data_IF_837670654914
#
_entry.id   IF_837670654914
#
_cell.length_a   1.000
_cell.length_b   1.000
_cell.length_c   1.000
_cell.angle_alpha   90.00
_cell.angle_beta   90.00
_cell.angle_gamma   90.00
#
_symmetry.space_group_name_H-M   'P 1'
#
loop_
_entity.id
_entity.type
_entity.pdbx_description
1 polymer ?
#
# COMPACT_ATOMS: atom_id res chain seq x y z
N UNK A 1 -18.14 -33.56 -23.36
CA UNK A 1 -18.81 -33.21 -22.34
C UNK A 1 -18.55 -31.49 -21.99
N UNK A 2 -19.82 -30.67 -22.17
CA UNK A 2 -20.08 -29.57 -22.38
C UNK A 2 -20.02 -28.90 -20.89
N UNK A 3 -19.23 -28.32 -20.26
CA UNK A 3 -19.26 -27.98 -19.05
C UNK A 3 -19.97 -26.70 -19.07
N UNK A 4 -21.43 -26.92 -17.80
CA UNK A 4 -22.47 -25.88 -18.34
C UNK A 4 -21.85 -24.79 -18.16
N UNK A 5 -22.69 -23.60 -19.18
CA UNK A 5 -22.18 -22.52 -19.01
C UNK A 5 -22.53 -21.99 -17.70
N UNK A 6 -21.79 -21.19 -16.80
CA UNK A 6 -22.04 -20.08 -15.87
C UNK A 6 -22.62 -18.84 -15.80
N UNK A 7 -23.87 -18.78 -15.52
CA UNK A 7 -24.34 -18.15 -15.33
C UNK A 7 -23.28 -16.15 -15.31
N UNK A 8 -22.92 -15.74 -15.96
CA UNK A 8 -22.14 -14.25 -15.54
C UNK A 8 -22.67 -13.46 -14.78
N UNK A 9 -21.76 -13.63 -13.39
CA UNK A 9 -21.72 -13.09 -12.29
C UNK A 9 -21.67 -11.45 -12.61
N UNK A 10 -22.77 -10.48 -11.93
CA UNK A 10 -22.32 -9.39 -12.43
C UNK A 10 -21.49 -9.03 -12.15
N UNK A 11 -19.97 -7.83 -13.02
CA UNK A 11 -19.35 -7.78 -12.58
C UNK A 11 -18.86 -7.21 -11.51
N UNK A 12 -19.60 -6.13 -11.38
CA UNK A 12 -19.84 -5.11 -10.12
C UNK A 12 -20.04 -5.80 -8.92
N UNK A 13 -20.29 -6.77 -8.70
CA UNK A 13 -20.20 -7.73 -7.49
C UNK A 13 -19.14 -8.59 -7.30
N UNK A 14 -18.28 -8.86 -8.63
CA UNK A 14 -17.35 -9.90 -8.45
C UNK A 14 -16.10 -8.40 -8.35
N UNK A 15 -16.32 -7.77 -8.88
CA UNK A 15 -15.24 -5.98 -8.58
C UNK A 15 -15.45 -5.75 -6.66
N UNK A 16 -16.62 -5.86 -6.74
CA UNK A 16 -16.55 -5.70 -5.13
C UNK A 16 -16.25 -6.25 -4.08
N UNK A 17 -15.90 -8.08 -4.42
CA UNK A 17 -15.70 -8.77 -3.76
C UNK A 17 -14.08 -8.99 -3.84
N UNK A 18 -13.33 -8.72 -5.13
CA UNK A 18 -12.25 -8.57 -4.99
C UNK A 18 -11.67 -7.29 -4.15
N UNK A 19 -12.13 -5.86 -4.14
CA UNK A 19 -11.87 -5.12 -3.57
C UNK A 19 -11.87 -5.14 -2.28
N UNK A 20 -12.58 -5.60 -2.03
CA UNK A 20 -12.88 -6.14 -0.04
C UNK A 20 -11.55 -7.29 0.13
N UNK A 21 -10.94 -7.85 -0.78
CA UNK A 21 -9.56 -8.69 -0.87
C UNK A 21 -8.35 -8.04 -0.92
N UNK A 22 -8.20 -7.15 -1.58
CA UNK A 22 -7.29 -5.80 -1.52
C UNK A 22 -7.56 -5.28 0.07
N UNK A 23 -8.70 -5.02 0.27
CA UNK A 23 -8.68 -4.19 1.68
C UNK A 23 -8.13 -5.18 2.88
N UNK A 24 -8.55 -6.25 2.52
CA UNK A 24 -7.96 -6.98 3.62
C UNK A 24 -6.45 -7.26 3.80
N UNK A 25 -5.81 -7.77 2.68
CA UNK A 25 -4.39 -7.92 2.35
C UNK A 25 -3.63 -6.66 2.23
N UNK A 26 -4.25 -5.54 1.48
CA UNK A 26 -3.04 -4.53 1.28
C UNK A 26 -3.80 -3.25 2.87
N UNK A 27 -4.68 -3.62 2.81
CA UNK A 27 -5.18 -2.13 3.64
C UNK A 27 -5.18 -2.59 5.17
N UNK A 28 -5.87 -3.68 5.79
CA UNK A 28 -5.48 -4.23 7.24
C UNK A 28 -4.36 -5.03 7.10
N UNK A 29 -3.85 -5.76 6.32
CA UNK A 29 -2.18 -5.82 6.46
C UNK A 29 -1.18 -5.31 6.54
N UNK A 30 -1.27 -3.88 5.60
CA UNK A 30 -0.44 -3.48 5.72
C UNK A 30 -0.90 -1.59 6.53
N UNK A 31 -1.49 -1.34 6.63
CA UNK A 31 -2.09 0.27 6.77
C UNK A 31 -2.16 0.54 8.36
N UNK A 32 -2.84 -1.44 8.69
CA UNK A 32 -3.54 -1.00 10.33
C UNK A 32 -2.53 -0.67 11.46
N UNK A 33 -1.39 -1.48 10.71
CA UNK A 33 -0.40 -1.52 11.79
C UNK A 33 0.01 -0.23 12.47
N UNK A 34 0.19 1.03 11.51
CA UNK A 34 0.93 2.27 11.68
C UNK A 34 -0.19 3.31 12.51
N UNK A 35 -1.61 2.69 13.12
CA UNK A 35 -2.65 2.70 13.92
C UNK A 35 -2.19 2.11 15.01
N UNK A 36 -1.77 0.74 15.02
CA UNK A 36 -2.22 0.41 16.64
C UNK A 36 -0.57 0.66 16.72
N UNK A 37 0.48 0.66 16.30
CA UNK A 37 1.94 0.64 16.50
C UNK A 37 2.15 1.85 17.69
N UNK A 38 1.50 2.55 18.16
CA UNK A 38 1.91 3.41 19.65
C UNK A 38 1.46 2.62 20.85
N UNK A 39 0.71 2.22 20.50
CA UNK A 39 -0.01 1.24 21.59
C UNK A 39 0.66 0.19 21.71
N UNK A 40 1.16 -0.80 20.63
CA UNK A 40 2.08 -1.78 21.03
C UNK A 40 3.27 -1.17 21.78
N UNK A 41 3.73 -0.27 20.80
CA UNK A 41 5.70 0.50 21.14
C UNK A 41 5.18 0.30 22.57
N UNK A 42 4.22 1.16 23.53
CA UNK A 42 3.46 1.55 25.18
C UNK A 42 3.76 0.34 26.22
N UNK A 43 2.49 -1.01 25.28
CA UNK A 43 2.69 -1.62 26.16
C UNK A 43 3.70 -2.91 25.96
N UNK A 44 4.84 -2.92 25.25
CA UNK A 44 6.00 -3.55 25.05
C UNK A 44 6.97 -3.11 25.59
N UNK A 45 7.46 -2.04 25.95
CA UNK A 45 8.42 -0.77 25.73
C UNK A 45 9.60 -1.11 24.38
N UNK A 46 9.17 -1.31 23.65
CA UNK A 46 9.72 -1.45 22.11
C UNK A 46 10.41 -0.05 22.23
N UNK A 47 11.38 0.33 21.41
CA UNK A 47 12.40 1.29 20.77
C UNK A 47 11.26 1.05 19.56
N UNK A 48 11.65 2.44 18.69
CA UNK A 48 10.96 3.06 17.27
C UNK A 48 11.32 2.12 16.37
N UNK A 49 13.10 1.59 16.51
CA UNK A 49 13.77 0.77 15.64
C UNK A 49 13.41 -0.47 15.70
N UNK A 50 12.63 -0.99 16.73
CA UNK A 50 12.16 -2.34 16.75
C UNK A 50 10.20 -2.19 15.92
N UNK A 51 9.85 -1.41 16.70
CA UNK A 51 8.83 -1.05 15.66
C UNK A 51 8.51 -0.79 14.30
N UNK A 52 9.90 -0.20 13.64
CA UNK A 52 9.92 -0.02 12.12
C UNK A 52 10.36 -1.58 11.66
N UNK A 53 10.98 -2.19 12.55
CA UNK A 53 11.95 -4.02 12.08
C UNK A 53 10.35 -4.22 11.87
N UNK A 54 9.02 -4.15 12.57
CA UNK A 54 8.12 -5.15 11.94
C UNK A 54 7.30 -4.42 10.80
N UNK A 55 7.16 -3.31 10.20
CA UNK A 55 7.21 -2.69 9.01
C UNK A 55 8.18 -3.05 7.88
N UNK A 56 9.16 -3.24 7.87
CA UNK A 56 10.42 -4.12 7.20
C UNK A 56 10.65 -5.60 6.98
N UNK A 57 9.32 -6.21 8.14
CA UNK A 57 9.41 -7.33 8.14
C UNK A 57 8.14 -7.82 6.97
N UNK A 58 7.81 -6.93 7.32
CA UNK A 58 6.17 -7.41 6.27
C UNK A 58 6.31 -6.65 4.72
N UNK A 59 7.44 -6.17 4.59
CA UNK A 59 7.61 -5.38 3.16
C UNK A 59 9.12 -6.63 2.73
N UNK A 60 9.87 -7.21 3.32
CA UNK A 60 10.74 -8.44 2.85
C UNK A 60 9.47 -9.33 2.85
N UNK A 61 8.61 -9.70 3.18
CA UNK A 61 7.38 -10.13 2.79
C UNK A 61 6.89 -10.19 1.77
N UNK A 62 6.73 -9.01 1.39
CA UNK A 62 5.82 -8.68 -0.29
C UNK A 62 6.73 -8.57 -1.00
N UNK A 63 7.91 -8.36 -0.62
CA UNK A 63 8.90 -8.96 -1.91
C UNK A 63 8.97 -10.50 -2.05
N UNK A 64 9.46 -11.10 -1.54
CA UNK A 64 9.05 -13.33 -1.00
C UNK A 64 8.00 -13.30 -1.81
N UNK A 65 6.97 -12.20 -1.09
CA UNK A 65 5.46 -13.08 -2.09
C UNK A 65 5.15 -12.57 -3.59
N UNK A 66 5.34 -11.08 -3.88
CA UNK A 66 5.61 -10.51 -5.25
C UNK A 66 6.62 -12.17 -6.13
N UNK A 67 7.93 -12.06 -5.97
CA UNK A 67 8.34 -13.17 -6.72
C UNK A 67 7.86 -14.62 -6.58
N UNK A 68 7.14 -15.47 -5.39
CA UNK A 68 6.59 -16.40 -5.23
C UNK A 68 5.46 -16.16 -6.40
N UNK A 69 4.46 -15.05 -6.03
CA UNK A 69 3.73 -14.92 -7.51
C UNK A 69 4.31 -15.30 -9.07
N UNK A 70 4.79 -14.78 -9.17
CA UNK A 70 5.46 -14.89 -10.35
C UNK A 70 6.19 -16.25 -10.86
N UNK A 71 6.41 -16.88 -10.17
CA UNK A 71 6.84 -18.50 -10.16
C UNK A 71 5.51 -19.17 -9.89
N UNK A 72 4.15 -18.90 -9.16
CA UNK A 72 3.96 -19.90 -8.85
C UNK A 72 2.36 -19.75 -9.91
N UNK A 73 2.02 -18.33 -10.77
CA UNK A 73 1.56 -18.25 -11.71
C UNK A 73 1.81 -19.22 -12.95
N UNK A 74 2.76 -19.65 -13.30
CA UNK A 74 3.71 -20.86 -14.28
C UNK A 74 2.82 -22.34 -13.61
N UNK A 75 2.44 -22.65 -12.43
CA UNK A 75 1.46 -23.46 -11.97
C UNK A 75 0.18 -23.80 -11.36
N UNK A 76 -0.30 -22.12 -11.19
CA UNK A 76 -1.55 -22.62 -10.45
C UNK A 76 -2.42 -20.81 -11.59
N UNK A 77 -3.71 -20.62 -10.69
CA UNK A 77 -4.22 -19.61 -11.72
C UNK A 77 -4.34 -18.92 -10.91
N UNK A 78 -4.10 -17.66 -11.07
CA UNK A 78 -4.59 -16.02 -10.02
C UNK A 78 -5.74 -16.22 -9.33
N UNK A 79 -7.02 -17.08 -9.73
CA UNK A 79 -7.94 -16.91 -8.77
C UNK A 79 -7.76 -17.57 -7.51
N UNK A 80 -6.86 -19.47 -7.53
CA UNK A 80 -6.18 -20.27 -6.52
C UNK A 80 -5.72 -19.44 -5.85
N UNK A 81 -3.92 -18.33 -6.19
CA UNK A 81 -3.31 -17.54 -5.59
C UNK A 81 -3.86 -16.45 -4.38
N UNK A 82 -4.93 -15.96 -5.45
CA UNK A 82 -5.70 -14.57 -4.59
C UNK A 82 -6.68 -15.14 -3.43
N UNK A 83 -6.96 -16.33 -3.48
CA UNK A 83 -7.34 -17.09 -2.11
C UNK A 83 -6.62 -17.58 -1.46
N UNK A 84 -5.68 -18.05 -1.71
CA UNK A 84 -4.48 -18.42 -0.43
C UNK A 84 -3.96 -17.48 0.04
N UNK A 85 -3.79 -16.23 -0.84
CA UNK A 85 -3.24 -15.24 -0.12
C UNK A 85 -4.28 -14.44 0.87
N UNK A 86 -5.34 -14.12 0.15
CA UNK A 86 -6.51 -13.89 1.35
C UNK A 86 -7.00 -14.55 2.50
N UNK A 87 -7.00 -16.28 2.52
CA UNK A 87 -6.83 -16.62 4.04
C UNK A 87 -6.04 -16.81 4.34
N UNK A 88 -5.25 -16.72 3.97
CA UNK A 88 -3.80 -16.92 4.99
C UNK A 88 -3.17 -15.67 5.46
N UNK A 89 -3.89 -14.54 4.23
CA UNK A 89 -3.66 -12.74 5.77
C UNK A 89 -4.55 -12.37 6.40
N UNK A 90 -6.21 -13.25 6.32
CA UNK A 90 -6.83 -13.39 7.61
C UNK A 90 -6.69 -13.70 8.60
N UNK A 91 -5.95 -15.10 8.70
CA UNK A 91 -5.97 -15.85 9.31
C UNK A 91 -4.37 -15.13 10.37
N UNK A 92 -3.52 -14.70 9.77
CA UNK A 92 -2.27 -14.07 10.05
C UNK A 92 -2.46 -12.95 11.25
N UNK A 93 -3.31 -12.22 10.47
CA UNK A 93 -3.72 -10.88 11.40
C UNK A 93 -4.39 -11.18 12.65
N UNK A 94 -4.95 -12.33 12.43
CA UNK A 94 -5.54 -12.74 13.82
C UNK A 94 -4.54 -13.83 15.11
N UNK A 95 -3.81 -14.22 14.16
CA UNK A 95 -2.43 -14.91 14.53
C UNK A 95 -1.33 -14.00 15.49
N UNK A 96 -1.55 -12.64 14.86
CA UNK A 96 -0.80 -11.14 15.45
C UNK A 96 -0.92 -11.54 16.63
N UNK A 97 -2.48 -10.85 16.87
CA UNK A 97 -2.69 -10.76 18.37
C UNK A 97 -2.33 -11.85 19.93
N UNK A 98 -1.66 -13.06 19.58
CA UNK A 98 -1.60 -14.09 20.46
C UNK A 98 -0.56 -13.96 21.23
N UNK A 99 0.77 -13.81 20.79
CA UNK A 99 2.04 -13.43 21.72
C UNK A 99 2.68 -11.89 21.16
N UNK A 100 3.29 -11.13 22.24
CA UNK A 100 3.82 -10.00 22.41
C UNK A 100 5.37 -9.89 22.01
N UNK A 101 5.80 -11.30 21.87
CA UNK A 101 7.22 -11.49 21.08
C UNK A 101 7.60 -11.18 20.52
N UNK A 102 9.04 -10.43 19.82
CA UNK A 102 9.32 -9.64 18.44
C UNK A 102 9.61 -10.50 17.84
N UNK A 103 9.85 -11.56 17.51
CA UNK A 103 10.03 -13.01 17.01
C UNK A 103 8.55 -13.28 16.05
N UNK A 104 7.44 -13.58 16.92
CA UNK A 104 6.37 -13.78 16.43
C UNK A 104 5.64 -12.34 16.02
N UNK A 105 5.64 -11.58 16.26
CA UNK A 105 5.23 -10.35 15.41
C UNK A 105 5.82 -10.06 13.98
N UNK A 106 7.09 -10.73 14.16
CA UNK A 106 7.89 -10.48 13.05
C UNK A 106 7.63 -11.45 12.04
N UNK A 107 7.30 -12.63 12.43
CA UNK A 107 7.03 -13.87 11.64
C UNK A 107 5.42 -13.81 11.22
N UNK A 108 4.39 -13.48 11.91
CA UNK A 108 3.28 -12.62 10.97
C UNK A 108 3.30 -11.51 9.80
N UNK A 109 4.04 -10.53 10.70
CA UNK A 109 3.82 -9.50 10.04
C UNK A 109 4.77 -9.95 8.19
N UNK A 110 5.69 -10.63 8.42
CA UNK A 110 6.03 -11.40 7.08
C UNK A 110 5.41 -12.06 6.21
N UNK A 111 4.36 -12.80 6.95
CA UNK A 111 3.57 -14.03 6.45
C UNK A 111 2.58 -13.02 6.04
N UNK A 112 1.74 -11.68 6.65
CA UNK A 112 0.66 -11.04 6.03
C UNK A 112 1.55 -10.09 4.84
N UNK A 113 3.29 -10.00 4.97
CA UNK A 113 3.47 -9.27 3.50
C UNK A 113 3.78 -10.11 2.22
N UNK A 114 3.65 -11.38 2.51
CA UNK A 114 3.53 -12.25 1.99
C UNK A 114 2.86 -12.63 1.12
N UNK A 115 1.61 -13.42 1.61
CA UNK A 115 0.62 -13.58 1.28
C UNK A 115 -0.30 -12.32 0.85
N UNK A 116 0.31 -11.09 1.53
CA UNK A 116 -0.82 -10.23 0.99
C UNK A 116 -0.39 -10.05 -0.36
N UNK A 117 0.84 -9.62 -1.05
CA UNK A 117 1.86 -9.35 -2.29
C UNK A 117 0.17 -10.81 -3.12
N UNK A 118 0.73 -11.87 -2.61
CA UNK A 118 0.45 -13.24 -3.97
C UNK A 118 -1.36 -12.05 -3.92
N UNK A 119 -2.27 -11.88 -3.52
CA UNK A 119 -3.53 -11.88 -3.32
C UNK A 119 -3.66 -10.19 -3.75
N UNK A 120 -2.62 -9.30 -3.47
CA UNK A 120 -3.05 -7.87 -4.44
C UNK A 120 -2.39 -8.23 -5.73
N UNK A 121 -0.85 -8.57 -6.06
CA UNK A 121 -0.79 -9.01 -7.43
C UNK A 121 -1.80 -9.97 -8.41
N UNK A 122 -2.52 -10.64 -7.57
CA UNK A 122 -3.41 -11.65 -8.73
C UNK A 122 -5.37 -10.85 -8.83
N UNK A 123 -5.29 -9.97 -7.90
CA UNK A 123 -6.39 -9.18 -7.85
C UNK A 123 -6.29 -8.17 -9.23
N UNK A 124 -5.33 -7.91 -9.49
CA UNK A 124 -5.76 -6.79 -10.59
C UNK A 124 -5.52 -7.55 -11.68
N UNK A 125 -4.75 -8.83 -12.07
CA UNK A 125 -5.02 -9.53 -13.33
C UNK A 125 -6.25 -9.95 -13.20
N UNK A 126 -7.04 -10.20 -12.47
CA UNK A 126 -8.45 -10.77 -12.44
C UNK A 126 -9.57 -9.43 -12.73
N UNK A 127 -9.64 -8.30 -11.73
CA UNK A 127 -10.21 -7.62 -11.96
C UNK A 127 -9.96 -6.72 -14.13
N UNK A 128 -8.69 -6.79 -14.05
CA UNK A 128 -8.71 -6.16 -15.81
C UNK A 128 -9.13 -6.87 -16.83
N UNK A 129 -9.90 -7.98 -16.16
CA UNK A 129 -10.90 -9.02 -17.58
C UNK A 129 -12.21 -9.19 -17.11
N UNK A 130 -12.74 -8.10 -15.95
CA UNK A 130 -14.00 -7.57 -16.16
C UNK A 130 -14.84 -7.15 -16.97
N UNK A 131 -13.98 -6.41 -17.47
CA UNK A 131 -14.76 -5.40 -18.90
C UNK A 131 -14.16 -5.56 -20.10
N UNK A 132 -13.43 -6.50 -20.67
CA UNK A 132 -12.46 -6.86 -21.53
C UNK A 132 -12.72 -5.87 -22.44
N UNK A 133 -13.91 -5.47 -23.46
CA UNK A 133 -14.46 -4.91 -24.11
C UNK A 133 -14.61 -3.92 -24.05
N UNK A 134 -14.65 -3.10 -23.16
CA UNK A 134 -14.87 -1.35 -22.17
C UNK A 134 -14.14 -1.30 -21.99
N UNK A 135 -12.52 -1.00 -22.54
CA UNK A 135 -11.41 -0.12 -21.81
C UNK A 135 -12.15 1.26 -20.71
N UNK A 136 -13.17 1.60 -20.67
CA UNK A 136 -13.01 2.68 -20.21
C UNK A 136 -13.55 2.15 -18.82
N UNK A 137 -14.61 1.27 -18.62
CA UNK A 137 -15.24 0.63 -17.16
C UNK A 137 -14.14 -0.27 -16.84
N UNK A 138 -13.12 -0.60 -17.60
CA UNK A 138 -11.90 -1.60 -17.36
C UNK A 138 -10.83 -1.07 -16.19
N UNK A 139 -10.63 0.32 -16.95
CA UNK A 139 -9.97 1.69 -16.38
C UNK A 139 -10.52 1.97 -15.00
N UNK A 140 -11.73 2.10 -15.02
CA UNK A 140 -12.70 2.79 -13.56
C UNK A 140 -12.17 1.22 -12.40
N UNK A 141 -12.84 -0.14 -13.15
CA UNK A 141 -12.57 -1.04 -12.58
C UNK A 141 -11.65 -0.92 -11.96
N UNK A 142 -10.37 -1.19 -12.35
CA UNK A 142 -8.87 -0.97 -11.62
C UNK A 142 -8.68 0.38 -10.55
N UNK A 143 -8.89 1.08 -10.91
CA UNK A 143 -9.01 2.74 -9.97
C UNK A 143 -9.51 2.19 -8.57
N UNK A 144 -11.46 1.56 -9.09
CA UNK A 144 -11.92 1.30 -7.72
C UNK A 144 -11.52 0.18 -6.40
N UNK A 145 -10.63 -0.76 -7.53
CA UNK A 145 -10.20 -1.94 -7.28
C UNK A 145 -9.09 -1.49 -6.22
N UNK A 146 -8.19 -0.74 -6.40
CA UNK A 146 -7.02 -0.76 -5.32
C UNK A 146 -6.96 1.00 -4.67
N UNK A 147 -7.82 1.74 -5.12
CA UNK A 147 -8.09 3.19 -4.79
C UNK A 147 -9.03 2.40 -3.52
N UNK A 148 -10.39 2.12 -3.90
CA UNK A 148 -11.21 1.77 -2.97
C UNK A 148 -10.60 0.73 -1.89
N UNK A 149 -10.47 -0.08 -2.38
CA UNK A 149 -9.90 -1.08 -1.54
C UNK A 149 -8.88 -0.90 -0.21
N UNK A 150 -7.72 0.19 -0.95
CA UNK A 150 -6.79 0.10 0.01
C UNK A 150 -7.45 1.59 1.04
N UNK A 151 -8.05 2.79 0.66
CA UNK A 151 -8.04 3.91 1.04
C UNK A 151 -9.75 3.67 2.31
N UNK A 152 -10.58 2.41 1.68
CA UNK A 152 -11.62 2.90 2.66
C UNK A 152 -10.77 1.81 3.67
N UNK A 153 -9.93 0.63 3.89
CA UNK A 153 -9.64 0.13 4.64
C UNK A 153 -8.40 0.86 5.64
N UNK A 154 -8.43 2.22 5.55
CA UNK A 154 -7.61 3.12 5.34
C UNK A 154 -8.65 3.81 6.93
N UNK A 155 -9.50 4.47 6.20
CA UNK A 155 -10.62 5.03 6.68
C UNK A 155 -11.56 4.29 8.18
N UNK A 156 -11.51 3.06 7.24
CA UNK A 156 -12.31 2.36 8.95
C UNK A 156 -10.77 2.28 9.68
N UNK A 157 -9.86 1.23 9.82
CA UNK A 157 -9.34 1.62 10.99
C UNK A 157 -8.91 2.84 11.69
N UNK A 158 -8.64 3.70 10.92
CA UNK A 158 -8.84 5.42 11.43
C UNK A 158 -9.98 5.88 12.26
N UNK A 159 -11.24 5.59 11.59
CA UNK A 159 -12.33 5.81 12.68
C UNK A 159 -12.74 5.19 14.19
N UNK A 160 -12.02 3.40 13.82
CA UNK A 160 -11.97 2.87 14.94
C UNK A 160 -11.08 2.49 15.38
N UNK A 161 -10.09 2.61 15.53
CA UNK A 161 -9.13 1.70 16.15
C UNK A 161 -8.43 3.03 17.32
N UNK A 162 -7.88 3.98 16.93
CA UNK A 162 -7.85 5.23 17.65
C UNK A 162 -8.80 5.53 19.29
N UNK A 163 -10.07 5.39 19.09
CA UNK A 163 -11.47 5.18 19.80
C UNK A 163 -11.38 4.18 20.92
N UNK A 164 -11.21 3.36 20.29
CA UNK A 164 -10.88 1.44 21.25
C UNK A 164 -9.95 1.58 21.76
N UNK A 165 -8.67 2.13 21.13
CA UNK A 165 -7.16 2.30 22.07
C UNK A 165 -7.29 2.98 23.35
N UNK A 166 -7.62 4.38 23.16
CA UNK A 166 -7.97 5.31 23.89
C UNK A 166 -9.09 4.78 25.05
N UNK A 167 -10.08 4.58 24.65
CA UNK A 167 -11.30 3.33 25.93
C UNK A 167 -10.75 2.88 26.65
N UNK A 168 -10.00 1.82 25.80
CA UNK A 168 -9.34 0.09 26.59
C UNK A 168 -7.92 0.32 26.98
N UNK A 169 -7.33 1.48 26.98
CA UNK A 169 -5.91 1.44 27.04
C UNK A 169 -4.59 1.08 26.02
N UNK A 170 -3.59 1.15 26.18
CA UNK A 170 -2.92 0.22 25.43
C UNK A 170 -2.03 -0.63 24.97
N UNK A 171 -2.83 -1.65 26.61
CA UNK A 171 -2.37 -3.11 26.46
C UNK A 171 -3.56 -3.67 25.06
N UNK A 172 -4.60 -2.98 25.14
CA UNK A 172 -5.88 -3.22 24.31
C UNK A 172 -5.39 -3.60 22.41
N UNK A 173 -4.04 -3.55 22.47
CA UNK A 173 -3.47 -3.67 21.03
C UNK A 173 -4.14 -5.17 20.36
N UNK A 174 -3.79 -6.11 21.22
CA UNK A 174 -4.42 -7.31 20.92
C UNK A 174 -5.52 -7.44 20.47
N UNK A 175 -6.74 -6.90 20.85
CA UNK A 175 -7.93 -6.71 20.28
C UNK A 175 -8.10 -6.17 19.05
N UNK A 176 -7.17 -5.01 19.22
CA UNK A 176 -7.17 -4.12 17.45
C UNK A 176 -6.70 -5.08 16.67
N UNK A 177 -5.97 -5.89 16.53
CA UNK A 177 -5.92 -7.21 15.66
C UNK A 177 -6.91 -8.48 15.90
N UNK A 178 -7.31 -8.57 16.75
CA UNK A 178 -8.53 -9.22 16.53
C UNK A 178 -9.43 -8.79 16.15
N UNK A 179 -10.10 -7.88 16.57
CA UNK A 179 -11.26 -7.33 15.39
C UNK A 179 -10.63 -7.21 14.54
N UNK A 180 -9.32 -6.62 13.64
CA UNK A 180 -8.91 -6.31 11.92
C UNK A 180 -8.97 -7.67 11.26
N UNK A 181 -8.69 -8.83 11.93
CA UNK A 181 -8.67 -10.36 11.59
C UNK A 181 -9.76 -10.74 11.63
N UNK A 182 -10.95 -10.79 12.41
CA UNK A 182 -12.09 -11.23 12.22
C UNK A 182 -12.85 -10.53 11.13
N UNK A 183 -12.95 -9.36 10.98
CA UNK A 183 -13.29 -8.49 9.98
C UNK A 183 -12.77 -9.23 8.71
N UNK A 184 -11.54 -9.30 8.73
CA UNK A 184 -10.87 -10.25 7.62
C UNK A 184 -11.61 -11.46 6.96
N UNK A 185 -11.99 -11.80 8.11
CA UNK A 185 -12.86 -13.42 8.08
C UNK A 185 -13.79 -13.31 7.25
N UNK A 186 -14.30 -12.43 8.18
CA UNK A 186 -15.85 -11.91 7.37
C UNK A 186 -16.08 -11.38 6.41
N UNK A 187 -15.10 -10.96 5.47
CA UNK A 187 -15.26 -10.32 4.32
C UNK A 187 -14.25 -11.45 2.98
N UNK A 188 -13.68 -12.26 3.84
CA UNK A 188 -12.85 -13.60 3.37
C UNK A 188 -13.56 -14.36 1.89
N UNK A 189 -15.04 -14.76 2.58
CA UNK A 189 -15.78 -15.53 1.75
C UNK A 189 -16.84 -14.85 0.33
N UNK A 190 -16.63 -13.50 0.32
CA UNK A 190 -17.06 -12.67 -0.79
C UNK A 190 -15.74 -12.72 -2.14
N UNK A 191 -14.46 -12.32 -1.24
CA UNK A 191 -13.63 -12.07 -1.87
C UNK A 191 -13.13 -13.63 -2.66
N UNK A 192 -13.32 -14.60 -2.18
CA UNK A 192 -13.28 -15.98 -2.84
C UNK A 192 -14.29 -16.54 -3.42
N UNK A 193 -15.51 -15.75 -3.23
CA UNK A 193 -16.79 -16.02 -4.26
C UNK A 193 -15.89 -15.33 -5.52
N UNK A 194 -15.86 -14.14 -5.42
CA UNK A 194 -15.38 -13.24 -6.52
C UNK A 194 -14.20 -13.44 -7.03
N UNK A 195 -13.01 -13.98 -6.72
CA UNK A 195 -11.84 -15.01 -7.54
C UNK A 195 -12.59 -15.82 -8.22
N UNK A 196 -13.31 -16.81 -7.87
CA UNK A 196 -14.21 -18.47 -8.57
C UNK A 196 -14.93 -17.93 -9.93
N UNK A 197 -15.37 -16.47 -9.91
CA UNK A 197 -16.13 -15.95 -10.99
C UNK A 197 -15.36 -15.05 -11.66
N UNK A 198 -14.14 -14.63 -11.37
CA UNK A 198 -13.47 -13.59 -12.03
C UNK A 198 -13.04 -14.10 -13.79
N UNK A 199 -13.16 -13.69 -14.72
CA UNK A 199 -12.13 -14.58 -15.64
C UNK A 199 -11.37 -14.20 -15.88
N UNK A 200 -10.15 -15.37 -16.45
CA UNK A 200 -9.05 -16.28 -16.27
C UNK A 200 -8.29 -15.98 -17.06
N UNK A 201 -7.09 -14.50 -17.08
CA UNK A 201 -6.77 -14.03 -18.61
C UNK A 201 -5.96 -15.68 -19.10
N UNK A 202 -5.92 -15.19 -20.08
CA UNK A 202 -5.04 -16.36 -20.99
C UNK A 202 -3.88 -16.37 -20.66
N UNK A 203 -3.03 -17.59 -21.21
CA UNK A 203 -1.49 -17.31 -20.26
C UNK A 203 -0.81 -16.80 -22.00
N UNK A 204 -0.42 -15.61 -22.04
CA UNK A 204 0.40 -14.93 -23.09
C UNK A 204 2.08 -15.23 -22.16
N UNK A 205 2.74 -15.76 -23.08
CA UNK A 205 4.51 -15.98 -23.45
C UNK A 205 4.71 -14.89 -24.33
N UNK A 206 4.68 -13.90 -23.62
CA UNK A 206 5.12 -12.50 -24.99
C UNK A 206 6.70 -12.57 -24.53
N UNK A 207 7.82 -12.51 -25.17
CA UNK A 207 8.62 -12.39 -25.33
C UNK A 207 9.10 -10.16 -25.46
N UNK A 208 9.17 -10.02 -24.59
CA UNK A 208 9.23 -8.22 -24.40
C UNK A 208 10.81 -8.10 -24.79
N UNK A 209 11.02 -6.71 -25.61
CA UNK A 209 11.71 -6.60 -26.00
C UNK A 209 12.76 -5.60 -24.65
N UNK A 210 14.34 -6.00 -24.95
CA UNK A 210 15.10 -5.51 -24.04
C UNK A 210 14.87 -3.88 -23.40
N UNK A 211 14.64 -3.57 -22.15
CA UNK A 211 14.36 -2.49 -21.64
C UNK A 211 15.09 -1.28 -21.73
N UNK A 212 15.19 -0.05 -22.39
CA UNK A 212 16.34 0.81 -22.07
C UNK A 212 16.84 1.54 -20.74
N UNK A 213 16.55 0.82 -20.10
CA UNK A 213 17.23 0.73 -18.50
C UNK A 213 17.89 2.00 -18.33
N UNK A 214 19.15 2.32 -19.18
CA UNK A 214 20.06 3.32 -18.62
C UNK A 214 19.60 4.54 -19.09
N UNK A 215 18.12 5.05 -19.76
CA UNK A 215 17.88 5.92 -20.47
C UNK A 215 16.21 5.97 -19.24
N UNK A 216 16.34 5.72 -18.40
CA UNK A 216 15.02 5.78 -17.39
C UNK A 216 15.75 5.73 -15.67
N UNK A 217 16.85 5.84 -15.71
CA UNK A 217 17.57 5.57 -14.41
C UNK A 217 16.78 6.85 -13.34
N UNK A 218 17.13 7.93 -14.12
CA UNK A 218 16.16 9.15 -13.25
C UNK A 218 14.37 9.18 -12.58
N UNK A 219 14.14 8.15 -13.43
CA UNK A 219 12.47 7.69 -13.02
C UNK A 219 12.64 6.47 -11.79
N UNK A 220 13.83 5.33 -11.82
CA UNK A 220 13.97 4.51 -10.97
C UNK A 220 14.50 4.77 -9.75
N UNK A 221 15.09 5.96 -9.67
CA UNK A 221 15.94 6.81 -8.44
C UNK A 221 14.95 7.64 -8.17
N UNK A 222 14.19 8.17 -8.22
CA UNK A 222 12.75 8.68 -7.99
C UNK A 222 11.91 7.97 -6.94
N UNK A 223 11.50 6.77 -7.87
CA UNK A 223 10.86 5.69 -7.41
C UNK A 223 11.05 5.42 -6.16
N UNK A 224 12.84 5.33 -6.34
CA UNK A 224 13.21 4.19 -4.72
C UNK A 224 13.07 5.51 -3.65
N UNK A 225 13.70 6.78 -3.81
CA UNK A 225 12.72 7.59 -3.04
C UNK A 225 11.80 7.49 -2.40
N UNK A 226 10.68 7.44 -3.36
CA UNK A 226 9.58 6.95 -3.07
C UNK A 226 8.84 5.88 -1.85
N UNK A 227 9.72 4.82 -2.39
CA UNK A 227 9.70 3.55 -1.53
C UNK A 227 10.31 3.66 -0.28
N UNK A 228 11.22 4.74 -0.77
CA UNK A 228 12.33 4.89 1.23
C UNK A 228 11.38 5.95 2.13
N UNK A 229 10.45 7.19 1.57
CA UNK A 229 9.85 7.91 2.09
C UNK A 229 8.80 7.51 2.95
N UNK A 230 7.83 7.13 2.03
CA UNK A 230 6.36 7.10 2.14
C UNK A 230 5.55 6.22 3.59
N UNK A 231 6.67 5.39 3.25
CA UNK A 231 5.64 4.40 4.56
C UNK A 231 6.46 4.51 6.07
N UNK A 232 7.27 5.78 5.94
CA UNK A 232 7.60 6.17 7.29
C UNK A 232 6.44 7.20 7.47
N UNK A 233 5.99 7.73 7.11
CA UNK A 233 4.90 8.70 7.27
C UNK A 233 3.49 7.69 8.03
N UNK A 234 3.35 6.68 6.91
CA UNK A 234 1.88 5.99 7.26
C UNK A 234 2.32 4.57 8.26
N UNK A 235 4.16 4.61 8.75
CA UNK A 235 3.84 4.03 9.88
C UNK A 235 4.31 4.79 11.25
N UNK A 236 4.61 5.92 10.98
CA UNK A 236 4.95 6.35 12.44
C UNK A 236 4.09 8.14 12.98
N UNK A 237 3.30 8.38 12.09
CA UNK A 237 2.52 9.49 12.03
C UNK A 237 1.50 9.46 13.38
N UNK A 238 1.08 8.20 13.55
CA UNK A 238 0.13 8.14 14.86
C UNK A 238 1.14 7.91 16.35
N UNK A 239 2.35 7.35 15.84
CA UNK A 239 3.09 7.84 17.06
C UNK A 239 3.97 9.14 17.46
N UNK A 240 4.04 9.55 16.06
CA UNK A 240 4.60 11.35 16.53
C UNK A 240 3.16 12.16 17.07
N UNK A 241 2.40 11.84 16.28
CA UNK A 241 0.81 12.61 17.14
C UNK A 241 1.02 12.07 18.28
N UNK A 242 0.58 11.00 19.00
CA UNK A 242 1.12 10.47 20.74
C UNK A 242 2.18 11.42 20.80
N UNK A 243 3.28 11.30 20.61
CA UNK A 243 3.86 12.59 21.29
C UNK A 243 3.74 13.71 21.14
N UNK A 244 2.88 14.17 20.33
CA UNK A 244 2.39 15.48 20.57
C UNK A 244 1.26 15.74 21.41
N UNK A 245 1.06 14.73 22.11
CA UNK A 245 -0.46 14.17 22.87
C UNK A 245 -1.97 14.76 22.46
N UNK A 246 -1.57 14.47 21.01
CA UNK A 246 -3.06 14.60 20.13
C UNK A 246 -4.04 13.51 20.55
N UNK A 247 -5.32 14.17 20.20
CA UNK A 247 -6.73 13.57 21.23
C UNK A 247 -7.00 12.25 20.25
N UNK A 248 -7.43 11.37 20.71
CA UNK A 248 -7.59 9.72 19.58
C UNK A 248 -9.04 10.37 18.51
N UNK A 249 -9.42 11.47 18.96
CA UNK A 249 -10.71 11.99 17.72
C UNK A 249 -9.72 12.77 16.61
N UNK A 250 -8.61 13.52 17.03
CA UNK A 250 -7.64 14.14 16.11
C UNK A 250 -7.37 12.64 15.00
N UNK A 251 -6.56 12.18 15.65
CA UNK A 251 -5.69 10.55 14.95
C UNK A 251 -7.05 10.30 13.99
N UNK A 252 -7.94 9.61 14.40
CA UNK A 252 -9.02 9.33 13.77
C UNK A 252 -9.25 10.06 12.55
N UNK A 253 -9.85 11.77 12.89
CA UNK A 253 -9.86 12.65 12.06
C UNK A 253 -8.73 13.17 10.64
N UNK A 254 -7.79 12.74 11.05
CA UNK A 254 -6.42 12.97 10.25
C UNK A 254 -6.62 11.43 9.54
N UNK A 255 -6.71 10.34 10.00
CA UNK A 255 -6.66 9.14 9.22
C UNK A 255 -7.38 9.01 8.13
N UNK A 256 -9.12 9.02 8.99
CA UNK A 256 -10.02 9.35 8.04
C UNK A 256 -9.97 10.15 6.42
N UNK A 257 -9.33 11.27 6.78
CA UNK A 257 -8.97 12.29 5.71
C UNK A 257 -8.13 11.48 4.58
N UNK A 258 -7.24 11.24 5.61
CA UNK A 258 -5.78 10.53 4.48
C UNK A 258 -6.48 9.49 3.76
N UNK A 259 -7.73 8.90 4.06
CA UNK A 259 -7.81 7.31 3.58
C UNK A 259 -9.04 7.71 2.13
N UNK A 260 -10.03 9.14 2.97
CA UNK A 260 -10.57 9.40 1.77
C UNK A 260 -10.32 10.08 0.78
N UNK A 261 -9.02 10.85 0.74
CA UNK A 261 -8.27 11.38 -0.56
C UNK A 261 -7.28 10.87 -1.02
N UNK A 262 -7.03 8.90 -0.24
CA UNK A 262 -6.50 8.76 -1.02
C UNK A 262 -7.57 7.84 -2.25
N UNK A 263 -8.78 7.42 -1.81
CA UNK A 263 -9.67 6.87 -2.15
C UNK A 263 -10.01 7.95 -3.83
N UNK A 264 -10.02 9.30 -3.49
CA UNK A 264 -10.46 10.50 -4.26
C UNK A 264 -9.04 10.75 -5.12
N UNK A 265 -8.09 10.11 -4.95
CA UNK A 265 -6.83 10.47 -5.99
C UNK A 265 -6.92 10.76 -7.30
N UNK A 266 -7.05 9.10 -7.51
CA UNK A 266 -7.12 8.81 -8.99
C UNK A 266 -8.09 10.11 -10.05
N UNK A 267 -8.90 10.82 -9.41
CA UNK A 267 -9.79 11.54 -10.25
C UNK A 267 -8.67 12.75 -10.28
N UNK A 268 -8.08 13.41 -9.30
CA UNK A 268 -7.17 14.85 -8.71
C UNK A 268 -6.43 14.70 -9.74
N UNK A 269 -5.51 13.42 -10.11
CA UNK A 269 -4.12 13.25 -11.17
C UNK A 269 -4.84 12.95 -12.76
N UNK A 270 -5.90 12.69 -13.10
CA UNK A 270 -5.93 12.18 -14.53
C UNK A 270 -5.41 13.34 -15.11
N UNK A 271 -5.53 14.51 -15.36
CA UNK A 271 -5.20 15.48 -15.91
C UNK A 271 -3.94 15.54 -16.01
N UNK A 272 -3.19 15.68 -15.11
CA UNK A 272 -1.32 15.66 -15.10
C UNK A 272 -1.07 14.12 -16.07
N UNK A 273 -1.38 13.10 -15.80
CA UNK A 273 -1.19 12.37 -16.42
C UNK A 273 -1.30 12.53 -17.44
N UNK A 274 -2.84 12.80 -18.02
CA UNK A 274 -2.63 13.13 -19.45
C UNK A 274 -1.76 13.37 -20.37
N UNK A 275 -1.86 14.56 -19.64
CA UNK A 275 -0.64 15.86 -19.97
C UNK A 275 0.70 15.91 -20.27
N UNK A 276 1.14 14.75 -19.51
CA UNK A 276 2.77 14.62 -19.70
C UNK A 276 3.45 13.09 -20.21
N UNK A 277 4.43 12.90 -20.54
CA UNK A 277 4.94 12.02 -20.44
C UNK A 277 6.30 11.54 -20.08
N UNK A 278 7.07 12.50 -19.64
CA UNK A 278 8.37 12.66 -18.64
C UNK A 278 8.22 12.34 -17.55
N UNK A 279 9.06 12.47 -16.45
CA UNK A 279 9.13 11.86 -14.83
C UNK A 279 8.55 12.83 -13.95
N UNK A 280 8.05 14.32 -14.55
CA UNK A 280 7.20 15.24 -14.22
C UNK A 280 5.78 15.29 -13.67
N UNK A 281 5.58 13.80 -13.58
CA UNK A 281 4.05 13.72 -12.94
C UNK A 281 4.39 13.05 -11.61
N UNK A 282 5.54 12.11 -11.51
CA UNK A 282 6.24 11.14 -10.47
C UNK A 282 6.38 12.63 -9.34
N UNK A 283 7.81 13.49 -10.09
CA UNK A 283 8.16 14.61 -9.47
C UNK A 283 6.88 15.36 -8.67
N UNK A 284 5.93 15.59 -9.06
CA UNK A 284 4.95 16.37 -8.67
C UNK A 284 4.14 15.71 -7.44
N UNK A 285 4.14 14.11 -7.40
CA UNK A 285 3.68 13.35 -6.46
C UNK A 285 4.57 13.77 -5.22
N UNK A 286 5.80 13.29 -5.71
CA UNK A 286 6.82 12.80 -4.54
C UNK A 286 7.10 14.57 -4.43
N UNK A 287 6.66 15.55 -4.32
CA UNK A 287 6.64 16.84 -3.65
C UNK A 287 5.61 17.15 -2.68
N UNK A 288 4.50 16.52 -3.59
CA UNK A 288 2.72 16.42 -2.15
C UNK A 288 3.37 15.50 -1.43
N UNK A 289 3.44 14.07 -1.63
CA UNK A 289 4.10 13.49 -0.47
C UNK A 289 5.12 13.95 0.18
N UNK A 290 6.33 14.59 -0.11
CA UNK A 290 7.33 15.26 0.96
C UNK A 290 6.65 16.24 1.56
N UNK A 291 5.98 17.25 0.97
CA UNK A 291 5.15 18.34 1.80
C UNK A 291 4.33 18.05 2.77
N UNK A 292 3.37 16.84 2.57
CA UNK A 292 2.27 16.09 3.47
C UNK A 292 2.98 15.28 4.60
N UNK A 293 4.56 14.94 4.42
CA UNK A 293 5.53 14.56 5.21
C UNK A 293 5.69 15.08 6.48
N UNK A 294 6.24 16.68 5.75
CA UNK A 294 6.79 17.62 6.98
C UNK A 294 5.81 18.22 7.30
N UNK A 295 4.93 18.35 7.25
CA UNK A 295 3.59 19.21 7.76
C UNK A 295 3.62 19.16 9.13
N UNK A 296 3.20 17.51 9.88
CA UNK A 296 2.97 17.42 11.09
C UNK A 296 3.92 17.99 12.09
N UNK A 297 5.34 18.13 11.40
CA UNK A 297 6.81 18.69 12.49
C UNK A 297 6.59 20.27 12.52
N UNK A 298 6.37 20.69 10.91
CA UNK A 298 6.22 22.23 10.49
C UNK A 298 5.09 23.26 11.65
N UNK A 299 4.22 22.10 11.54
CA UNK A 299 3.20 23.23 11.75
C UNK A 299 2.02 21.91 13.13
N UNK A 300 2.46 21.82 14.18
CA UNK A 300 1.99 21.05 14.75
C UNK A 300 0.50 20.65 15.55
N UNK A 301 -0.11 21.51 14.68
CA UNK A 301 -1.87 22.10 14.80
C UNK A 301 -2.86 21.11 14.20
N UNK A 302 -3.80 20.94 15.06
CA UNK A 302 -4.90 20.48 13.91
C UNK A 302 -5.04 20.88 12.74
N UNK A 303 -5.23 22.43 12.12
CA UNK A 303 -5.07 22.32 10.62
C UNK A 303 -4.14 22.11 9.96
N UNK A 304 -2.93 22.02 10.91
CA UNK A 304 -1.39 21.61 10.04
C UNK A 304 -1.73 20.04 9.59
N UNK A 305 -2.38 19.17 10.85
CA UNK A 305 -2.14 17.85 10.74
C UNK A 305 -3.16 17.47 9.30
N UNK A 306 -4.36 17.87 9.27
CA UNK A 306 -5.95 17.56 8.77
C UNK A 306 -5.01 18.65 6.84
N UNK A 307 -3.95 19.63 6.52
CA UNK A 307 -3.50 20.27 5.60
C UNK A 307 -2.63 18.84 4.98
N UNK A 308 -1.82 18.05 6.23
CA UNK A 308 -0.88 17.12 5.67
C UNK A 308 -1.21 15.58 5.14
N UNK A 309 -2.85 15.58 5.93
CA UNK A 309 -3.73 14.41 5.61
C UNK A 309 -4.37 14.62 4.09
N UNK A 310 -4.28 15.68 3.88
CA UNK A 310 -5.42 15.94 2.63
C UNK A 310 -4.15 15.61 1.31
N UNK A 311 -3.09 16.89 1.48
CA UNK A 311 -2.06 16.60 0.84
C UNK A 311 -1.35 14.98 0.29
N UNK A 312 -1.04 14.33 1.60
CA UNK A 312 -0.25 13.38 1.52
C UNK A 312 -1.16 12.10 0.86
N UNK A 313 -2.49 12.00 1.44
CA UNK A 313 -3.56 11.11 1.37
C UNK A 313 -3.94 11.40 -0.50
N UNK A 314 -4.41 12.52 -1.07
CA UNK A 314 -4.26 12.82 -2.31
C UNK A 314 -3.32 12.49 -3.04
N UNK A 315 -1.80 12.28 -3.03
CA UNK A 315 -0.37 11.68 -3.46
C UNK A 315 -0.15 10.78 -3.96
N UNK A 316 -0.15 9.69 -2.58
CA UNK A 316 0.70 8.77 -2.35
C UNK A 316 0.55 7.41 -2.96
N UNK A 317 -0.71 6.90 -3.32
CA UNK A 317 -1.07 5.78 -4.26
C UNK A 317 -0.97 6.46 -5.78
N UNK A 318 -0.83 7.55 -6.25
CA UNK A 318 -0.55 8.12 -7.24
C UNK A 318 0.91 7.69 -8.13
N UNK A 319 1.68 7.46 -7.13
CA UNK A 319 3.53 7.36 -7.55
C UNK A 319 3.78 6.26 -8.31
N UNK A 320 2.82 5.28 -7.64
CA UNK A 320 2.85 3.74 -8.67
C UNK A 320 1.97 4.37 -10.12
N UNK A 321 1.11 4.91 -9.92
CA UNK A 321 0.14 5.35 -11.22
C UNK A 321 0.56 6.23 -12.51
N UNK A 322 2.08 7.14 -12.06
CA UNK A 322 3.01 7.97 -12.33
C UNK A 322 3.93 7.05 -13.67
N UNK A 323 4.71 6.26 -12.75
CA UNK A 323 5.85 5.12 -13.56
C UNK A 323 4.91 4.29 -14.78
N UNK A 324 3.49 3.97 -14.14
CA UNK A 324 2.72 3.35 -15.07
C UNK A 324 2.54 3.52 -16.53
N UNK A 325 1.93 5.31 -15.49
CA UNK A 325 1.67 6.42 -16.86
C UNK A 325 2.85 6.67 -18.09
N UNK A 326 4.46 6.68 -17.33
CA UNK A 326 5.62 7.20 -17.66
C UNK A 326 5.87 5.60 -19.15
N UNK A 327 5.66 4.48 -18.30
CA UNK A 327 5.75 3.37 -19.14
C UNK A 327 5.03 3.01 -20.45
N UNK A 328 3.67 3.65 -20.46
CA UNK A 328 2.27 3.60 -21.24
C UNK A 328 3.07 4.43 -22.10
N UNK A 329 3.57 5.35 -21.89
CA UNK A 329 3.87 6.90 -22.53
C UNK A 329 4.93 6.69 -23.44
N UNK A 330 6.14 5.66 -23.48
CA UNK A 330 7.43 5.93 -23.66
C UNK A 330 8.04 4.54 -23.78
N UNK A 331 7.02 3.17 -23.93
CA UNK A 331 7.60 2.14 -24.09
C UNK A 331 6.48 1.19 -25.07
N UNK A 332 6.96 0.16 -26.07
CA UNK A 332 5.99 -0.38 -26.49
C UNK A 332 5.33 -1.40 -25.60
N UNK A 333 3.87 -2.00 -26.14
CA UNK A 333 2.90 -2.32 -25.28
C UNK A 333 3.40 -3.58 -24.42
N UNK A 334 4.37 -4.58 -25.16
CA UNK A 334 5.34 -5.65 -25.18
C UNK A 334 6.10 -5.30 -23.93
N UNK A 335 6.42 -4.48 -23.96
CA UNK A 335 7.23 -4.32 -22.69
C UNK A 335 7.16 -3.77 -21.14
N UNK A 336 5.60 -2.86 -20.99
CA UNK A 336 4.77 -2.37 -20.12
C UNK A 336 5.12 -3.19 -18.41
N UNK A 337 4.87 -4.81 -18.98
CA UNK A 337 4.72 -5.80 -18.14
C UNK A 337 6.20 -5.88 -17.26
N UNK A 338 6.98 -6.08 -18.09
CA UNK A 338 8.92 -5.45 -17.79
C UNK A 338 9.69 -4.42 -16.78
N UNK A 339 8.85 -3.98 -17.61
CA UNK A 339 8.76 -2.21 -16.67
C UNK A 339 8.41 -2.09 -15.51
N UNK A 340 6.66 -2.13 -15.82
CA UNK A 340 6.55 -2.23 -13.78
C UNK A 340 6.60 -3.25 -12.83
N UNK A 341 7.19 -4.37 -13.77
CA UNK A 341 8.01 -5.08 -13.00
C UNK A 341 8.96 -4.47 -12.36
N UNK A 342 10.46 -4.33 -13.28
CA UNK A 342 11.33 -3.43 -12.54
C UNK A 342 11.20 -2.20 -11.52
N UNK A 343 10.28 -1.56 -11.38
CA UNK A 343 9.37 -0.51 -10.71
C UNK A 343 9.21 -1.28 -9.99
N UNK A 344 8.79 -2.21 -9.61
CA UNK A 344 8.19 -2.56 -8.51
C UNK A 344 9.28 -3.37 -7.76
N UNK A 345 10.11 -3.74 -8.02
CA UNK A 345 11.80 -4.79 -7.53
C UNK A 345 12.35 -3.15 -6.78
N UNK A 346 12.32 -2.16 -7.90
CA UNK A 346 13.23 -1.05 -6.94
C UNK A 346 12.51 -0.25 -6.04
N UNK A 347 11.13 -0.35 -5.99
CA UNK A 347 10.15 0.13 -4.72
C UNK A 347 10.52 -0.83 -3.48
N UNK A 348 10.01 -2.07 -3.40
CA UNK A 348 10.19 -3.08 -2.75
C UNK A 348 11.51 -3.23 -2.22
N UNK A 349 12.36 -3.10 -2.60
CA UNK A 349 13.54 -3.10 -2.34
C UNK A 349 14.16 -1.50 -1.22
N UNK A 350 13.48 -0.57 -1.56
CA UNK A 350 14.11 1.06 -1.20
C UNK A 350 12.79 0.74 0.15
N UNK A 351 11.71 0.21 0.06
CA UNK A 351 10.35 0.94 1.03
C UNK A 351 11.28 -0.78 2.37
N UNK A 352 11.57 -1.64 2.04
CA UNK A 352 12.54 -2.49 2.82
C UNK A 352 13.09 -1.61 4.04
N UNK A 353 14.44 -0.75 4.16
CA UNK A 353 15.05 -0.01 4.65
C UNK A 353 14.31 1.01 5.31
N UNK A 354 13.53 1.79 4.91
CA UNK A 354 12.80 2.92 5.39
C UNK A 354 12.02 2.72 6.91
N UNK A 355 11.67 2.28 6.50
CA UNK A 355 10.86 2.03 8.11
C UNK A 355 12.00 1.44 9.43
N UNK A 356 12.77 0.64 9.49
CA UNK A 356 13.96 0.45 10.23
C UNK A 356 14.71 1.73 10.45
N UNK A 357 15.19 2.02 9.18
CA UNK A 357 16.42 3.45 9.72
C UNK A 357 15.59 4.26 10.08
N UNK A 358 14.23 5.00 9.72
CA UNK A 358 13.65 5.73 10.67
C UNK A 358 13.49 5.57 11.86
N UNK A 359 12.69 3.97 12.31
CA UNK A 359 13.06 3.96 13.85
C UNK A 359 14.27 4.01 14.66
N UNK A 360 15.59 3.60 13.81
CA UNK A 360 16.64 3.97 14.69
C UNK A 360 17.01 5.45 14.68
N UNK A 361 16.78 6.08 13.55
CA UNK A 361 17.16 7.42 13.69
C UNK A 361 16.24 8.01 14.59
N UNK A 362 14.80 7.94 14.65
CA UNK A 362 13.92 8.33 15.89
C UNK A 362 14.32 8.15 17.13
N UNK A 363 14.97 6.58 17.95
CA UNK A 363 15.77 6.32 18.91
C UNK A 363 16.80 7.42 19.50
N UNK A 364 17.62 7.54 18.15
CA UNK A 364 19.49 8.37 18.09
C UNK A 364 18.69 9.88 18.39
N UNK A 365 17.65 10.02 18.08
CA UNK A 365 17.48 11.79 18.06
C UNK A 365 16.07 12.17 19.31
N UNK A 366 15.74 11.10 19.71
CA UNK A 366 15.08 11.46 21.05
C UNK A 366 13.31 11.70 20.27
N UNK A 367 13.23 11.75 19.06
CA UNK A 367 12.17 11.86 18.59
C UNK A 367 12.00 11.29 17.08
N UNK A 368 10.38 10.75 16.90
CA UNK A 368 10.02 10.21 15.39
C UNK A 368 9.69 11.19 14.50
N UNK A 369 9.36 12.67 14.75
CA UNK A 369 9.44 13.92 14.17
C UNK A 369 10.60 13.99 13.13
N UNK A 370 11.93 13.48 13.43
CA UNK A 370 13.26 14.07 13.21
C UNK A 370 13.08 12.47 12.08
N UNK A 371 12.82 11.82 12.19
CA UNK A 371 12.81 10.86 10.90
C UNK A 371 11.34 11.10 9.40
N UNK A 372 10.45 11.86 10.34
CA UNK A 372 9.54 12.32 9.26
C UNK A 372 10.15 13.23 8.26
N UNK A 373 10.43 14.24 9.06
CA UNK A 373 11.54 15.04 8.13
C UNK A 373 12.88 14.93 7.27
N UNK A 374 13.34 13.41 7.66
CA UNK A 374 14.64 13.05 6.93
C UNK A 374 14.05 12.03 5.88
N UNK A 375 12.59 11.51 5.99
CA UNK A 375 11.56 11.21 5.19
C UNK A 375 11.37 12.09 3.77
N UNK A 376 10.74 13.09 4.15
CA UNK A 376 10.40 14.50 3.74
C UNK A 376 11.62 14.81 2.58
N UNK A 377 12.71 15.04 3.25
CA UNK A 377 13.79 15.15 2.12
C UNK A 377 14.46 14.18 1.16
N UNK A 378 14.29 12.80 1.81
CA UNK A 378 14.48 11.88 0.54
C UNK A 378 13.43 11.59 -0.41
N UNK A 379 11.99 12.07 -0.08
CA UNK A 379 11.18 12.16 -0.97
C UNK A 379 11.35 13.48 -2.07
N UNK A 380 11.88 14.70 -1.67
CA UNK A 380 11.87 16.17 -2.16
C UNK A 380 13.53 15.80 -2.98
N UNK A 381 14.35 15.45 -2.77
CA UNK A 381 15.40 14.55 -3.27
C UNK A 381 15.22 13.77 -4.64
N UNK A 382 14.45 13.00 -4.41
CA UNK A 382 13.80 12.29 -5.24
C UNK A 382 12.97 12.51 -6.11
N UNK A 383 12.05 13.63 -5.95
CA UNK A 383 11.17 14.55 -7.02
C UNK A 383 11.94 15.82 -7.54
N UNK A 384 13.41 16.01 -7.11
CA UNK A 384 14.32 16.68 -7.89
C UNK A 384 14.87 15.48 -9.13
N UNK A 385 15.18 14.32 -8.98
CA UNK A 385 15.83 13.44 -9.69
C UNK A 385 15.16 13.39 -10.37
N UNK A 386 13.74 12.59 -10.40
CA UNK A 386 12.64 12.47 -11.72
C UNK A 386 12.47 13.46 -12.24
N UNK A 387 12.10 14.82 -11.53
CA UNK A 387 12.32 16.02 -12.78
C UNK A 387 12.99 16.25 -14.15
N UNK A 388 14.29 15.61 -13.74
CA UNK A 388 15.33 15.20 -14.32
C UNK A 388 14.94 14.17 -15.99
N UNK A 389 13.62 13.54 -15.41
CA UNK A 389 13.80 12.42 -16.21
C UNK A 389 12.95 13.16 -17.69
N UNK A 390 13.35 12.77 -18.97
CA UNK A 390 13.15 13.19 -20.20
C UNK A 390 12.08 11.83 -21.18
N UNK A 391 11.04 12.59 -21.68
CA UNK A 391 10.50 11.15 -22.29
C UNK A 391 11.20 10.55 -23.32
N UNK A 392 11.33 9.11 -23.33
CA UNK A 392 12.56 7.76 -24.04
C UNK A 392 12.36 8.45 -25.91
#
# INVERSE_FOLDING_TARGET
>A
MTHPSKVPANPWLVLAGLSLGVLVTNGFGRFAYGLILPAMRADLDWTYAQAGWLNTANALGYIAGAVGTMLALRRRGPAGLFALGLAVTAVALVATSALPALWWQSLWRFLTGLFGALSFSTAGALAARLWADNPRLNALGIAILFGSGGGSAIVLCGATLPPMLAAWGDGSWRWAWVIVGVLSLAMAPLGLWAARRAPVPPRREVSAPPLPSGRMLAEYAGYAGFGLGYIVYLTFLSAWMKEQAASPLQVALVWVLLGGCITLSPMLWRGVFARHASGRPLAMVLSGIALGSALPVLWPTLPGLVVSAVIFGSCVFMAPSAVTNFSRKNLPPESWGSAISLFTVVFAVAQTIGPYAAGALGDLTGSIGTSLLAASAILLAGAAVAALQKPL
#
